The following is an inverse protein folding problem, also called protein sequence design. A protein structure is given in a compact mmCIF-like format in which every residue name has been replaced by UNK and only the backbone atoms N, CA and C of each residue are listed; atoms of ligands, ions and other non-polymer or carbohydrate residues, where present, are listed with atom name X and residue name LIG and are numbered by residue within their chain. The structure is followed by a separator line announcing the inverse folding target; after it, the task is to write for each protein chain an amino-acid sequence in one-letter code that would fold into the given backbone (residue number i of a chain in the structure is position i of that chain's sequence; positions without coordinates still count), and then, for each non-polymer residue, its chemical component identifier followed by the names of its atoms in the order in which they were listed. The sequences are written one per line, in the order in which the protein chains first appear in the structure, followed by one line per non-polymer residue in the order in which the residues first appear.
data_IF_965059537958
#
_entry.id   IF_965059537958
#
_cell.length_a   1.000
_cell.length_b   1.000
_cell.length_c   1.000
_cell.angle_alpha   90.00
_cell.angle_beta   90.00
_cell.angle_gamma   90.00
#
_symmetry.space_group_name_H-M   'P 1'
#
loop_
_entity.id
_entity.type
_entity.pdbx_description
1 polymer ?
#
# COMPACT_ATOMS: atom_id res chain seq x y z
N UNK A 1 -19.74 39.21 16.06
CA UNK A 1 -19.34 38.51 15.00
C UNK A 1 -18.37 38.02 14.84
N UNK A 2 -18.70 36.03 15.15
CA UNK A 2 -17.79 35.14 15.76
C UNK A 2 -17.86 34.14 13.94
N UNK A 3 -16.28 33.98 14.22
CA UNK A 3 -15.70 32.85 12.77
C UNK A 3 -16.02 31.41 12.95
N UNK A 4 -16.94 30.48 12.92
CA UNK A 4 -17.10 29.56 12.93
C UNK A 4 -16.52 28.31 11.99
N UNK A 5 -15.12 28.21 12.66
CA UNK A 5 -13.96 27.33 11.87
C UNK A 5 -14.90 26.00 11.85
N UNK A 6 -15.29 24.98 10.94
CA UNK A 6 -15.99 23.62 10.70
C UNK A 6 -14.68 23.35 10.72
N UNK A 7 -14.47 21.95 11.71
CA UNK A 7 -14.01 21.32 11.45
C UNK A 7 -14.09 19.69 11.05
N UNK A 8 -13.63 19.62 9.63
CA UNK A 8 -14.42 18.60 9.08
C UNK A 8 -13.69 17.33 9.81
N UNK A 9 -14.30 16.41 10.15
CA UNK A 9 -13.72 15.19 10.68
C UNK A 9 -14.21 14.31 9.57
N UNK A 10 -13.04 13.48 8.81
CA UNK A 10 -14.00 12.34 8.04
C UNK A 10 -13.93 11.31 8.83
N UNK A 11 -14.95 10.71 9.09
CA UNK A 11 -15.15 9.14 9.74
C UNK A 11 -14.97 8.06 8.49
N UNK A 12 -14.07 7.24 8.58
CA UNK A 12 -14.09 6.16 7.80
C UNK A 12 -14.61 5.16 8.41
N UNK A 13 -16.04 4.46 8.30
CA UNK A 13 -16.52 3.16 8.51
C UNK A 13 -15.70 2.24 7.22
N UNK A 14 -14.91 1.38 8.09
CA UNK A 14 -14.40 -0.01 7.67
C UNK A 14 -15.62 -0.92 7.79
N UNK A 15 -16.13 -1.43 6.83
CA UNK A 15 -16.68 -2.64 6.87
C UNK A 15 -16.34 -3.90 6.48
N UNK A 16 -15.60 -4.55 7.37
CA UNK A 16 -14.93 -5.80 7.34
C UNK A 16 -14.39 -6.37 8.25
N UNK A 17 -15.13 -7.58 9.19
CA UNK A 17 -14.99 -8.16 9.98
C UNK A 17 -13.42 -8.64 11.03
N UNK A 18 -13.24 -7.39 11.33
CA UNK A 18 -12.52 -7.14 12.23
C UNK A 18 -13.52 -7.21 13.41
N UNK A 19 -13.55 -7.82 14.64
CA UNK A 19 -14.30 -8.23 15.40
C UNK A 19 -13.79 -6.45 16.32
N UNK A 20 -14.46 -5.12 15.88
CA UNK A 20 -14.58 -3.98 16.60
C UNK A 20 -15.67 -4.08 17.97
N UNK A 21 -14.76 -4.78 18.86
CA UNK A 21 -15.72 -4.01 20.35
C UNK A 21 -16.18 -2.77 20.19
N UNK A 22 -16.80 -2.63 19.89
CA UNK A 22 -17.68 -1.01 19.83
C UNK A 22 -17.81 -1.42 21.60
N UNK A 23 -16.88 -0.96 22.39
CA UNK A 23 -17.60 -0.61 23.90
C UNK A 23 -18.38 0.67 23.65
N UNK A 24 -19.44 0.86 24.16
CA UNK A 24 -20.76 1.52 24.02
C UNK A 24 -19.96 2.31 25.86
N UNK A 25 -19.53 4.07 25.87
CA UNK A 25 -19.49 4.59 26.69
C UNK A 25 -20.68 5.14 27.15
N UNK A 26 -20.56 4.86 28.29
CA UNK A 26 -22.29 6.06 29.03
C UNK A 26 -21.47 7.05 29.55
N UNK A 27 -21.84 8.27 29.37
CA UNK A 27 -21.44 9.41 30.71
C UNK A 27 -20.38 10.58 30.32
N UNK A 28 -20.13 10.46 28.82
CA UNK A 28 -19.00 11.45 28.15
C UNK A 28 -19.22 12.77 27.94
N UNK A 29 -19.48 13.75 28.65
CA UNK A 29 -19.52 15.00 28.11
C UNK A 29 -18.26 15.56 27.19
N UNK A 30 -16.94 15.12 27.72
CA UNK A 30 -15.75 15.33 27.01
C UNK A 30 -14.73 14.23 26.63
N UNK A 31 -13.75 13.88 25.86
CA UNK A 31 -13.10 13.08 25.58
C UNK A 31 -13.10 12.13 27.27
N UNK A 32 -13.28 10.52 26.92
CA UNK A 32 -13.22 9.54 28.45
C UNK A 32 -12.35 8.41 27.94
N UNK A 33 -12.11 8.04 29.13
CA UNK A 33 -11.19 7.30 28.35
C UNK A 33 -11.73 6.10 28.04
N UNK A 34 -12.01 4.69 27.22
CA UNK A 34 -12.08 3.87 27.08
C UNK A 34 -11.88 2.93 27.04
N UNK A 35 -10.33 2.47 27.53
CA UNK A 35 -9.71 1.96 27.85
C UNK A 35 -8.37 1.70 28.82
N UNK A 36 -8.18 0.74 29.33
CA UNK A 36 -6.81 1.27 30.71
C UNK A 36 -5.37 2.02 29.64
N UNK A 37 -5.77 1.98 28.48
CA UNK A 37 -4.60 2.68 27.46
C UNK A 37 -4.96 4.35 27.32
N UNK A 38 -3.96 5.08 27.83
CA UNK A 38 -4.77 6.56 27.36
C UNK A 38 -4.92 6.83 25.97
N UNK A 39 -4.06 6.04 25.38
CA UNK A 39 -4.05 6.44 23.88
C UNK A 39 -5.03 6.03 23.27
N UNK A 40 -6.40 5.11 24.06
CA UNK A 40 -7.85 4.87 23.35
C UNK A 40 -8.77 5.78 23.86
N UNK A 41 -9.29 6.62 23.34
CA UNK A 41 -10.19 7.96 23.18
C UNK A 41 -11.70 7.60 23.15
N UNK A 42 -12.82 7.97 23.73
CA UNK A 42 -13.61 8.00 23.67
C UNK A 42 -14.27 9.09 22.64
N UNK A 43 -14.55 9.42 21.58
CA UNK A 43 -15.29 9.96 20.41
C UNK A 43 -16.62 10.52 20.63
N UNK A 44 -17.05 11.27 20.85
CA UNK A 44 -18.57 11.43 21.18
C UNK A 44 -19.51 12.05 19.66
N UNK A 45 -20.02 11.14 19.32
CA UNK A 45 -21.05 10.77 17.83
C UNK A 45 -22.23 11.85 18.25
N UNK A 46 -22.13 13.36 17.36
CA UNK A 46 -22.41 14.31 17.27
C UNK A 46 -24.31 13.88 16.78
N UNK A 47 -24.98 14.41 17.78
CA UNK A 47 -26.14 13.85 17.61
C UNK A 47 -27.06 12.42 18.25
N UNK A 48 -26.22 12.07 19.00
CA UNK A 48 -26.62 10.94 20.67
C UNK A 48 -25.70 11.62 21.26
N UNK A 49 -26.90 11.35 22.34
CA UNK A 49 -26.53 12.08 24.03
C UNK A 49 -26.11 10.29 24.41
N UNK A 50 -24.74 10.82 25.12
CA UNK A 50 -24.11 9.20 26.00
C UNK A 50 -23.89 8.53 24.91
N UNK A 51 -23.53 8.47 23.52
CA UNK A 51 -22.63 7.41 22.77
C UNK A 51 -21.37 7.84 21.97
N UNK A 52 -20.58 7.03 21.80
CA UNK A 52 -19.40 7.66 21.55
C UNK A 52 -18.99 6.10 20.93
N UNK A 53 -17.85 6.26 20.04
CA UNK A 53 -16.74 4.92 19.75
C UNK A 53 -15.20 5.56 20.29
N UNK A 54 -14.43 4.45 20.96
CA UNK A 54 -13.59 4.17 21.17
C UNK A 54 -12.44 4.18 19.99
N UNK A 55 -11.59 5.10 20.04
CA UNK A 55 -10.50 5.07 18.45
C UNK A 55 -9.05 5.29 18.97
N UNK A 56 -7.74 5.05 18.48
CA UNK A 56 -7.10 5.45 18.58
C UNK A 56 -6.87 7.23 18.16
N UNK A 57 -6.58 7.86 18.36
CA UNK A 57 -5.91 8.95 18.01
C UNK A 57 -4.54 8.74 17.32
N UNK A 58 -4.85 8.74 16.26
CA UNK A 58 -3.58 8.59 14.97
C UNK A 58 -2.70 10.21 14.85
N UNK A 59 -1.90 10.45 15.71
CA UNK A 59 -1.44 11.91 15.47
C UNK A 59 -0.38 11.56 14.19
N UNK A 60 -0.36 12.60 13.05
CA UNK A 60 1.17 12.64 12.33
C UNK A 60 2.38 13.23 13.00
N UNK A 61 3.45 12.02 12.32
CA UNK A 61 4.31 12.41 13.12
C UNK A 61 5.41 13.89 13.33
N UNK A 62 4.96 14.54 13.38
CA UNK A 62 4.95 15.96 12.85
C UNK A 62 4.58 16.75 14.09
N UNK A 63 3.89 16.16 14.71
CA UNK A 63 2.95 16.59 15.96
C UNK A 63 3.30 15.61 17.25
N UNK A 64 3.91 14.36 17.55
CA UNK A 64 4.67 13.66 18.53
C UNK A 64 6.06 14.34 19.02
N UNK A 65 5.87 14.99 19.79
CA UNK A 65 7.09 15.02 20.83
C UNK A 65 7.49 13.99 21.35
N UNK A 66 8.42 13.92 21.78
CA UNK A 66 9.27 12.66 22.83
C UNK A 66 9.15 12.93 24.16
N UNK A 67 9.18 12.08 24.93
CA UNK A 67 9.07 12.46 26.29
C UNK A 67 10.09 12.95 26.83
N UNK A 68 9.58 13.73 27.75
CA UNK A 68 11.07 14.07 28.45
C UNK A 68 10.81 12.81 29.71
N UNK A 69 12.43 12.12 29.42
CA UNK A 69 13.11 11.17 30.52
C UNK A 69 13.09 11.13 31.76
N UNK A 70 12.90 12.74 32.57
CA UNK A 70 12.72 12.40 33.78
C UNK A 70 11.50 11.48 34.88
N UNK A 71 10.42 11.86 33.99
CA UNK A 71 9.08 11.79 34.75
C UNK A 71 8.23 11.52 33.50
N UNK A 72 8.32 11.19 32.29
CA UNK A 72 7.12 10.83 31.68
C UNK A 72 7.64 9.72 30.47
N UNK A 73 7.92 8.42 31.24
CA UNK A 73 8.70 7.38 30.45
C UNK A 73 7.65 6.04 30.67
N UNK A 74 7.69 5.86 29.34
CA UNK A 74 7.27 4.14 29.33
C UNK A 74 7.57 2.74 30.36
N UNK A 75 6.96 2.38 31.13
CA UNK A 75 7.59 1.26 31.92
C UNK A 75 7.45 -0.12 30.99
N UNK A 76 6.93 -0.07 30.05
CA UNK A 76 7.00 -1.38 28.98
C UNK A 76 8.07 -1.08 28.09
N UNK A 77 8.60 -2.54 27.78
CA UNK A 77 9.65 -2.66 27.19
C UNK A 77 9.53 -2.30 25.75
N UNK A 78 9.99 -2.28 24.33
CA UNK A 78 9.34 -1.99 23.04
C UNK A 78 8.19 -1.39 22.77
N UNK A 79 7.98 0.09 23.85
CA UNK A 79 7.24 0.72 23.48
C UNK A 79 7.84 2.06 23.30
N UNK A 80 7.34 3.35 22.48
CA UNK A 80 7.46 4.87 21.88
C UNK A 80 7.12 5.55 22.98
N UNK A 81 7.16 6.13 23.45
CA UNK A 81 6.71 7.49 24.22
C UNK A 81 6.46 8.78 23.50
N UNK A 82 5.06 9.03 23.62
CA UNK A 82 4.79 10.36 22.98
C UNK A 82 4.02 11.37 23.75
N UNK A 83 4.42 12.28 23.84
CA UNK A 83 3.49 13.50 24.48
C UNK A 83 2.51 13.83 23.55
N UNK A 84 0.78 14.07 23.93
CA UNK A 84 0.30 14.31 23.03
C UNK A 84 -0.29 15.44 22.98
N UNK A 85 -0.57 16.46 22.45
CA UNK A 85 -0.98 18.08 22.70
C UNK A 85 -2.22 18.25 23.53
N UNK A 86 -2.97 17.01 23.30
CA UNK A 86 -4.73 17.10 23.56
C UNK A 86 -4.80 16.54 25.60
N UNK A 87 -3.65 15.69 25.75
CA UNK A 87 -2.94 14.66 27.14
C UNK A 87 -2.49 15.10 27.91
N UNK A 88 -2.61 16.85 27.56
CA UNK A 88 -1.96 17.35 29.25
C UNK A 88 -0.83 16.53 29.76
N UNK A 89 0.37 16.39 29.78
CA UNK A 89 1.20 15.71 30.41
C UNK A 89 1.32 14.36 30.59
N UNK A 90 0.53 13.92 30.17
CA UNK A 90 0.11 12.30 30.44
C UNK A 90 0.94 12.07 29.31
N UNK A 91 2.55 10.69 29.21
CA UNK A 91 3.00 10.07 28.16
C UNK A 91 1.88 9.03 27.22
N UNK A 92 1.72 9.07 26.21
CA UNK A 92 1.22 7.86 25.38
C UNK A 92 2.59 7.14 24.88
N UNK A 93 2.08 6.25 25.48
CA UNK A 93 2.70 4.38 25.34
C UNK A 93 2.44 3.57 24.11
N UNK A 94 3.24 3.84 22.85
CA UNK A 94 2.67 2.84 21.70
C UNK A 94 3.85 1.50 20.96
N UNK A 95 3.39 0.32 21.05
CA UNK A 95 3.81 -0.87 20.60
C UNK A 95 4.89 -0.09 19.33
N UNK A 96 6.61 -0.64 19.62
CA UNK A 96 7.40 -0.20 18.36
C UNK A 96 6.84 -1.00 17.29
N UNK A 97 6.25 -1.83 17.07
CA UNK A 97 5.20 -2.80 16.16
C UNK A 97 3.99 -2.38 15.81
N UNK A 98 3.58 -0.92 15.86
CA UNK A 98 2.78 -0.02 15.75
C UNK A 98 3.28 0.74 14.53
N UNK A 99 4.80 0.75 14.97
CA UNK A 99 5.42 2.29 14.12
C UNK A 99 5.54 1.95 13.11
N UNK A 100 4.64 2.30 11.63
CA UNK A 100 5.42 1.92 10.56
C UNK A 100 6.82 3.14 10.01
N UNK A 101 7.89 2.38 9.80
CA UNK A 101 9.17 3.20 10.09
C UNK A 101 9.27 3.87 8.90
N UNK A 102 8.23 4.29 7.95
CA UNK A 102 7.94 5.25 6.93
C UNK A 102 7.30 6.20 6.98
N UNK A 103 6.34 6.56 8.08
CA UNK A 103 5.69 7.73 8.52
C UNK A 103 6.77 8.62 9.31
N UNK A 104 7.19 8.17 10.79
CA UNK A 104 7.98 8.86 11.62
C UNK A 104 9.92 8.03 11.05
N UNK A 105 10.53 9.45 11.05
CA UNK A 105 12.22 8.89 10.36
C UNK A 105 12.53 8.16 11.67
N UNK A 106 13.67 7.38 11.46
CA UNK A 106 14.58 6.73 12.78
C UNK A 106 14.77 8.05 13.16
N UNK A 107 14.11 7.85 14.68
CA UNK A 107 14.73 8.75 15.81
C UNK A 107 16.68 8.38 15.74
N UNK A 108 17.06 8.81 15.80
CA UNK A 108 18.84 8.91 15.51
C UNK A 108 18.99 8.85 17.09
N UNK A 109 18.91 7.89 17.62
CA UNK A 109 19.46 7.97 19.20
C UNK A 109 20.56 8.73 19.46
N UNK A 110 20.49 9.75 19.70
CA UNK A 110 21.88 10.47 20.05
C UNK A 110 22.64 10.06 21.12
N UNK A 111 23.40 8.88 21.26
CA UNK A 111 24.04 8.31 22.02
C UNK A 111 25.13 9.73 22.77
N UNK A 112 24.63 10.22 23.56
CA UNK A 112 25.56 10.92 24.31
C UNK A 112 26.39 10.01 24.91
N UNK A 113 27.85 9.72 24.28
CA UNK A 113 28.70 8.70 24.52
C UNK A 113 29.73 9.20 25.42
N UNK A 114 28.66 9.05 27.19
CA UNK A 114 29.79 8.99 28.16
C UNK A 114 31.10 8.35 27.81
N UNK A 115 32.57 8.70 27.65
CA UNK A 115 33.52 7.96 27.19
C UNK A 115 33.60 6.51 28.65
N UNK A 116 33.47 5.66 28.22
CA UNK A 116 34.07 4.40 29.36
C UNK A 116 34.73 3.18 28.32
N UNK A 117 35.91 3.25 28.42
CA UNK A 117 36.49 2.52 27.34
C UNK A 117 36.22 0.92 27.78
N UNK A 118 35.44 0.49 27.35
CA UNK A 118 36.04 -0.92 27.73
C UNK A 118 35.61 -1.87 25.85
N UNK A 119 37.14 -2.26 25.47
CA UNK A 119 37.01 -2.75 24.30
C UNK A 119 35.86 -3.90 23.82
N UNK A 120 34.89 -4.11 23.05
CA UNK A 120 34.55 -5.54 22.91
C UNK A 120 33.72 -5.12 21.49
N UNK A 121 34.82 -5.81 20.65
CA UNK A 121 34.79 -6.21 19.06
C UNK A 121 33.24 -6.75 19.04
N UNK A 122 32.13 -5.92 18.10
CA UNK A 122 31.14 -6.31 18.20
C UNK A 122 30.77 -6.73 16.54
N UNK A 123 30.94 -7.94 15.99
CA UNK A 123 31.00 -8.42 14.92
C UNK A 123 29.19 -8.12 14.82
N UNK A 124 28.91 -7.08 13.64
CA UNK A 124 27.71 -6.89 13.35
C UNK A 124 27.25 -7.54 12.52
N UNK A 125 26.21 -8.54 12.08
CA UNK A 125 25.80 -9.45 11.04
C UNK A 125 24.48 -8.71 10.77
N UNK A 126 24.43 -8.19 9.44
CA UNK A 126 22.94 -7.72 8.63
C UNK A 126 22.01 -8.74 8.52
N UNK A 127 21.47 -9.25 8.91
CA UNK A 127 20.29 -9.93 8.35
C UNK A 127 19.49 -9.59 7.38
N UNK A 128 20.02 -10.01 5.93
CA UNK A 128 19.29 -9.83 5.00
C UNK A 128 18.09 -10.47 4.71
N UNK A 129 16.93 -10.68 5.25
CA UNK A 129 15.93 -11.65 4.91
C UNK A 129 15.68 -11.41 3.60
N UNK A 130 15.87 -12.61 2.59
CA UNK A 130 16.02 -13.24 1.47
C UNK A 130 14.51 -13.91 1.78
N UNK A 131 13.65 -13.03 1.24
CA UNK A 131 12.02 -13.97 1.58
C UNK A 131 12.59 -14.82 0.28
N UNK A 132 12.99 -15.93 0.22
CA UNK A 132 12.47 -17.70 -0.40
C UNK A 132 11.52 -17.48 -1.53
N UNK A 133 11.86 -17.52 -2.82
CA UNK A 133 10.37 -17.44 -3.64
C UNK A 133 9.89 -18.81 -3.30
N UNK A 134 8.71 -19.13 -3.02
CA UNK A 134 7.78 -20.49 -3.08
C UNK A 134 8.04 -21.08 -3.86
N UNK A 135 8.54 -21.64 -4.11
CA UNK A 135 8.55 -23.22 -5.11
C UNK A 135 7.19 -23.71 -5.32
N UNK A 136 6.01 -23.17 -5.45
CA UNK A 136 4.84 -23.92 -5.99
C UNK A 136 4.68 -24.43 -6.53
N UNK A 137 4.97 -25.39 -7.35
CA UNK A 137 4.18 -26.47 -8.48
C UNK A 137 3.00 -26.22 -8.32
N UNK A 138 1.98 -25.04 -8.51
CA UNK A 138 0.49 -25.26 -8.52
C UNK A 138 0.29 -25.93 -9.70
N UNK A 139 -0.67 -26.53 -9.80
CA UNK A 139 -2.01 -26.99 -10.74
C UNK A 139 -2.36 -25.40 -10.68
N UNK A 140 -2.79 -24.58 -12.06
CA UNK A 140 -3.04 -23.38 -11.82
C UNK A 140 -4.81 -23.43 -11.21
N UNK A 141 -4.76 -23.08 -9.76
CA UNK A 141 -6.14 -23.21 -9.63
C UNK A 141 -6.69 -21.59 -10.30
N UNK A 142 -7.73 -22.05 -11.11
CA UNK A 142 -8.07 -20.95 -12.45
C UNK A 142 -8.89 -19.95 -11.50
N UNK A 143 -8.17 -18.66 -11.14
CA UNK A 143 -8.49 -17.84 -10.57
C UNK A 143 -9.78 -17.33 -10.85
N UNK A 144 -10.77 -17.73 -9.78
CA UNK A 144 -12.53 -17.14 -9.97
C UNK A 144 -12.41 -15.72 -9.94
N UNK A 145 -11.82 -15.31 -11.36
CA UNK A 145 -12.44 -13.63 -11.75
C UNK A 145 -14.10 -13.84 -12.03
N UNK A 146 -14.97 -13.23 -11.43
CA UNK A 146 -16.11 -13.14 -12.80
C UNK A 146 -16.01 -12.27 -13.73
N UNK A 147 -16.60 -13.02 -15.21
CA UNK A 147 -16.59 -12.38 -15.97
C UNK A 147 -16.47 -10.54 -16.03
N UNK A 148 -17.62 -10.14 -15.36
CA UNK A 148 -17.72 -8.59 -14.95
C UNK A 148 -16.36 -8.03 -14.39
N UNK A 149 -15.78 -8.30 -13.77
CA UNK A 149 -14.49 -7.91 -13.31
C UNK A 149 -13.61 -7.95 -14.08
N UNK A 150 -13.51 -8.93 -15.28
CA UNK A 150 -11.89 -9.26 -15.99
C UNK A 150 -12.15 -8.13 -17.24
N UNK A 151 -11.11 -7.43 -17.16
CA UNK A 151 -10.75 -6.79 -17.74
C UNK A 151 -9.41 -7.05 -18.95
N UNK A 152 -10.42 -7.41 -20.15
CA UNK A 152 -9.74 -7.60 -21.86
C UNK A 152 -9.41 -6.14 -22.57
N UNK A 153 -8.16 -6.32 -23.56
CA UNK A 153 -8.00 -5.19 -24.18
C UNK A 153 -8.59 -5.02 -25.33
N UNK A 154 -9.41 -6.27 -26.22
CA UNK A 154 -9.94 -6.59 -27.24
C UNK A 154 -11.02 -5.15 -27.60
N UNK A 155 -11.35 -4.20 -26.72
CA UNK A 155 -12.02 -2.92 -27.60
C UNK A 155 -11.22 -2.08 -27.33
N UNK A 156 -10.17 -1.98 -27.55
CA UNK A 156 -8.86 -1.31 -27.85
C UNK A 156 -8.55 -0.71 -29.44
N UNK A 157 -7.87 0.11 -29.83
CA UNK A 157 -7.22 0.66 -30.92
C UNK A 157 -6.32 -0.16 -31.29
N UNK A 158 -5.63 -0.44 -32.30
CA UNK A 158 -4.27 -1.49 -32.39
C UNK A 158 -3.36 0.03 -32.26
N UNK A 159 -2.31 -0.69 -30.83
CA UNK A 159 -1.20 0.12 -31.14
C UNK A 159 -1.60 1.57 -30.53
N UNK A 160 -2.92 1.85 -29.56
CA UNK A 160 -3.45 3.30 -29.34
C UNK A 160 -2.79 3.21 -27.81
N UNK A 161 -3.39 4.40 -27.19
CA UNK A 161 -3.19 4.54 -25.64
C UNK A 161 -4.70 4.24 -25.17
N UNK A 162 -4.64 3.43 -24.26
CA UNK A 162 -5.79 3.01 -23.27
C UNK A 162 -6.48 4.16 -23.06
N UNK A 163 -7.91 5.16 -23.84
CA UNK A 163 -8.47 5.63 -23.15
C UNK A 163 -8.77 6.07 -21.96
N UNK A 164 -8.92 7.35 -21.22
CA UNK A 164 -9.07 7.17 -19.55
C UNK A 164 -10.98 7.04 -20.15
N UNK A 165 -11.67 6.37 -18.74
CA UNK A 165 -12.97 6.11 -19.09
C UNK A 165 -13.02 4.57 -19.42
N UNK A 166 -11.60 3.80 -19.87
CA UNK A 166 -11.61 2.28 -20.00
C UNK A 166 -11.93 1.60 -18.56
N UNK A 167 -12.99 1.17 -18.37
CA UNK A 167 -13.80 0.61 -17.46
C UNK A 167 -13.49 1.55 -16.21
N UNK A 168 -14.21 2.86 -16.66
CA UNK A 168 -14.43 3.84 -15.59
C UNK A 168 -13.04 3.87 -14.97
N UNK A 169 -11.83 3.41 -15.15
CA UNK A 169 -10.37 3.70 -15.05
C UNK A 169 -9.90 4.86 -16.22
N UNK A 170 -8.59 5.47 -15.06
CA UNK A 170 -7.61 6.37 -16.09
C UNK A 170 -6.04 5.55 -16.37
N UNK A 171 -5.80 6.01 -17.24
CA UNK A 171 -4.70 4.86 -18.07
C UNK A 171 -3.89 6.27 -18.44
N UNK A 172 -2.89 5.83 -17.42
CA UNK A 172 -1.22 6.41 -17.43
C UNK A 172 -0.37 5.80 -18.01
N UNK A 173 0.34 5.94 -19.25
CA UNK A 173 0.89 5.42 -19.96
C UNK A 173 0.85 4.05 -20.42
N UNK A 174 -0.60 3.77 -20.25
CA UNK A 174 -0.97 1.98 -20.67
C UNK A 174 -1.47 2.12 -22.40
N UNK A 175 -0.71 1.06 -22.96
CA UNK A 175 -1.07 1.46 -24.86
C UNK A 175 -1.46 -0.01 -24.53
N UNK A 176 -2.54 -0.51 -25.54
CA UNK A 176 -3.23 -1.63 -26.16
C UNK A 176 -2.56 -1.90 -27.54
N UNK A 177 -2.02 -3.53 -27.65
CA UNK A 177 -1.82 -3.96 -28.44
C UNK A 177 -2.44 -5.31 -29.11
N UNK A 178 -2.37 -5.26 -30.12
CA UNK A 178 -3.42 -6.42 -30.97
C UNK A 178 -1.71 -7.69 -31.24
N UNK A 179 -1.73 -8.57 -30.57
CA UNK A 179 -0.71 -9.37 -30.69
C UNK A 179 -0.42 -10.20 -32.08
N UNK A 180 -1.94 -10.53 -32.82
CA UNK A 180 -2.24 -10.51 -34.46
C UNK A 180 -1.06 -10.23 -35.28
N UNK A 181 -1.55 -8.87 -34.92
CA UNK A 181 -1.24 -7.81 -35.77
C UNK A 181 0.52 -7.61 -35.64
N UNK A 182 0.90 -7.40 -34.79
CA UNK A 182 2.42 -7.26 -34.07
C UNK A 182 3.21 -8.44 -34.70
N UNK A 183 3.45 -8.76 -35.47
CA UNK A 183 3.98 -10.00 -36.28
C UNK A 183 5.59 -10.39 -36.05
N UNK A 184 6.25 -8.97 -35.42
CA UNK A 184 7.51 -8.60 -34.55
C UNK A 184 7.64 -9.89 -33.48
N UNK A 185 8.45 -10.79 -33.49
CA UNK A 185 8.80 -12.22 -32.90
C UNK A 185 8.02 -13.04 -31.70
N UNK A 186 7.52 -13.88 -32.10
CA UNK A 186 6.45 -15.02 -31.27
C UNK A 186 7.56 -15.14 -30.21
N UNK A 187 8.90 -14.85 -29.95
CA UNK A 187 9.85 -14.68 -28.67
C UNK A 187 9.77 -13.54 -27.88
N UNK A 188 8.55 -12.56 -27.69
CA UNK A 188 8.92 -11.57 -26.65
C UNK A 188 7.18 -11.65 -26.18
N UNK A 189 7.54 -10.99 -25.10
CA UNK A 189 6.34 -11.08 -23.43
C UNK A 189 5.18 -10.52 -24.27
N UNK A 190 4.93 -10.09 -25.69
CA UNK A 190 3.25 -9.95 -26.13
C UNK A 190 2.45 -10.39 -26.15
N UNK A 191 3.23 -11.51 -26.64
CA UNK A 191 2.90 -12.85 -27.11
C UNK A 191 2.44 -14.06 -26.11
N UNK A 192 3.70 -14.06 -25.27
CA UNK A 192 3.65 -15.27 -24.12
C UNK A 192 2.47 -14.31 -22.92
N UNK A 193 2.16 -12.70 -22.84
CA UNK A 193 0.76 -12.57 -22.09
C UNK A 193 -0.40 -12.82 -22.16
N UNK A 194 -0.24 -13.27 -23.47
CA UNK A 194 -1.84 -13.70 -23.81
C UNK A 194 -2.55 -14.85 -23.22
N UNK A 195 -3.67 -14.27 -22.50
CA UNK A 195 -4.10 -15.53 -21.87
C UNK A 195 -5.65 -15.36 -22.21
N UNK A 196 -6.14 -14.48 -22.50
CA UNK A 196 -7.61 -14.21 -23.23
C UNK A 196 -7.75 -13.27 -24.24
N UNK A 197 -8.58 -13.96 -26.04
CA UNK A 197 -8.34 -13.24 -26.88
C UNK A 197 -7.09 -13.25 -27.44
N UNK A 198 -6.65 -11.76 -27.82
CA UNK A 198 -5.38 -11.27 -28.72
C UNK A 198 -4.88 -10.11 -28.35
N UNK A 199 -5.69 -9.23 -27.63
CA UNK A 199 -4.80 -8.13 -27.11
C UNK A 199 -3.95 -7.83 -25.73
N UNK A 200 -3.16 -7.24 -25.31
CA UNK A 200 -2.65 -6.90 -24.47
C UNK A 200 -2.32 -5.20 -23.72
N UNK A 201 -2.28 -5.22 -22.59
CA UNK A 201 -1.73 -4.07 -22.42
C UNK A 201 -0.20 -3.66 -21.75
N UNK A 202 0.31 -2.93 -22.57
CA UNK A 202 1.78 -2.04 -21.94
C UNK A 202 2.16 -0.77 -21.73
N UNK A 203 3.66 -0.66 -21.21
CA UNK A 203 3.95 0.48 -20.57
C UNK A 203 4.86 0.95 -22.02
N UNK A 204 5.06 2.54 -22.30
CA UNK A 204 5.53 2.82 -23.28
C UNK A 204 7.16 3.53 -23.08
N UNK A 205 7.60 3.04 -23.71
CA UNK A 205 9.29 3.19 -23.88
C UNK A 205 9.78 2.73 -22.13
N UNK A 206 9.57 1.89 -21.59
CA UNK A 206 9.93 1.35 -20.28
C UNK A 206 9.67 2.42 -18.86
N UNK A 207 8.56 3.36 -19.53
CA UNK A 207 8.05 4.64 -18.57
C UNK A 207 7.11 3.46 -17.53
N UNK A 208 6.56 4.34 -15.60
CA UNK A 208 6.08 3.89 -15.37
C UNK A 208 4.28 3.75 -15.94
N UNK A 209 3.63 2.77 -15.42
CA UNK A 209 2.61 2.47 -15.89
C UNK A 209 1.47 2.84 -14.76
N UNK A 210 0.40 3.75 -14.69
CA UNK A 210 -1.22 3.97 -13.35
C UNK A 210 -1.95 3.84 -14.38
N UNK A 211 -2.37 2.92 -13.07
CA UNK A 211 -4.21 2.68 -12.91
C UNK A 211 -4.84 3.51 -12.31
N UNK A 212 -5.73 4.49 -12.26
CA UNK A 212 -6.74 4.70 -11.45
C UNK A 212 -7.52 5.39 -11.47
N UNK A 213 -8.05 5.62 -10.18
CA UNK A 213 -9.75 6.28 -10.27
C UNK A 213 -10.06 7.59 -9.41
N UNK A 214 -10.99 8.34 -9.81
CA UNK A 214 -10.78 9.80 -8.64
C UNK A 214 -11.61 9.49 -8.18
N UNK A 215 -11.17 10.13 -7.10
CA UNK A 215 -11.86 10.38 -5.73
C UNK A 215 -13.32 10.31 -5.50
N UNK A 216 -14.19 10.14 -4.68
CA UNK A 216 -13.96 9.11 -3.62
C UNK A 216 -13.88 7.85 -4.10
N UNK A 217 -14.18 7.56 -5.14
CA UNK A 217 -13.99 6.18 -5.59
C UNK A 217 -12.67 5.51 -5.75
N UNK A 218 -13.32 3.68 -5.19
CA UNK A 218 -11.96 3.06 -5.26
C UNK A 218 -12.02 1.73 -5.84
N UNK A 219 -11.55 0.80 -6.20
CA UNK A 219 -11.37 -0.09 -6.49
C UNK A 219 -10.18 -0.94 -5.97
N UNK A 220 -10.53 -2.50 -6.36
CA UNK A 220 -10.16 -3.81 -6.04
C UNK A 220 -9.14 -4.23 -7.21
N UNK A 221 -8.08 -4.68 -6.95
CA UNK A 221 -7.12 -5.74 -7.74
C UNK A 221 -7.24 -7.12 -7.26
N UNK A 222 -7.53 -7.99 -7.81
CA UNK A 222 -7.24 -9.37 -7.42
C UNK A 222 -6.10 -9.99 -8.11
N UNK A 223 -6.03 -9.88 -9.00
CA UNK A 223 -5.12 -10.69 -9.94
C UNK A 223 -4.68 -9.83 -11.68
N UNK A 224 -3.63 -10.27 -12.15
CA UNK A 224 -3.44 -9.92 -13.66
C UNK A 224 -2.55 -10.91 -14.69
N UNK A 225 -2.31 -11.59 -15.60
CA UNK A 225 -1.23 -11.57 -15.87
C UNK A 225 -0.21 -11.12 -16.39
N UNK A 226 1.11 -10.89 -15.86
CA UNK A 226 2.26 -10.04 -16.93
C UNK A 226 3.36 -11.36 -17.11
N UNK A 227 4.02 -10.56 -18.24
CA UNK A 227 4.90 -11.03 -18.88
C UNK A 227 6.35 -9.93 -19.19
N UNK A 228 7.80 -9.84 -19.41
CA UNK A 228 8.28 -9.34 -19.79
C UNK A 228 8.51 -9.03 -21.46
N UNK A 229 8.52 -7.50 -21.89
CA UNK A 229 8.31 -7.38 -23.17
C UNK A 229 9.64 -8.20 -24.11
N UNK A 230 10.71 -7.78 -23.20
CA UNK A 230 12.07 -8.31 -24.38
C UNK A 230 13.19 -8.72 -23.56
N UNK A 231 13.63 -8.72 -22.03
CA UNK A 231 14.39 -9.14 -21.28
C UNK A 231 13.81 -10.11 -20.26
N UNK A 232 14.44 -11.53 -20.10
CA UNK A 232 14.49 -12.44 -18.75
C UNK A 232 14.99 -11.56 -17.69
N UNK A 233 13.87 -11.77 -16.31
CA UNK A 233 14.56 -11.48 -14.90
C UNK A 233 14.22 -10.24 -14.79
N UNK A 234 13.70 -9.48 -15.62
CA UNK A 234 13.03 -8.26 -15.43
C UNK A 234 12.29 -8.06 -13.61
N UNK A 235 12.54 -7.42 -12.75
CA UNK A 235 11.73 -6.86 -11.45
C UNK A 235 10.28 -6.13 -11.89
N UNK A 236 9.01 -6.98 -11.61
CA UNK A 236 8.01 -5.77 -11.63
C UNK A 236 7.58 -5.42 -10.54
N UNK A 237 7.61 -4.41 -9.95
CA UNK A 237 7.73 -3.77 -8.61
C UNK A 237 6.09 -2.78 -8.98
N UNK A 238 5.58 -2.92 -8.13
CA UNK A 238 4.36 -1.81 -7.72
C UNK A 238 4.40 -1.56 -6.41
N UNK A 239 3.14 -0.30 -6.40
CA UNK A 239 2.78 0.75 -5.44
C UNK A 239 1.24 1.29 -5.30
N UNK A 240 0.60 0.67 -4.78
CA UNK A 240 -0.67 1.50 -4.46
C UNK A 240 -0.57 2.22 -3.71
N UNK A 241 -1.65 3.09 -3.73
CA UNK A 241 -2.45 4.42 -3.00
C UNK A 241 -4.04 4.02 -2.55
N UNK A 242 -4.22 4.60 -1.32
CA UNK A 242 -5.82 5.18 -1.07
C UNK A 242 -5.48 6.78 -0.41
N UNK A 243 -5.86 7.60 -1.70
CA UNK A 243 -5.86 9.51 -1.98
C UNK A 243 -4.41 9.42 -2.10
N UNK A 244 -3.75 10.46 -1.03
CA UNK A 244 -2.39 11.11 -1.09
C UNK A 244 -1.44 9.41 -0.20
N UNK A 245 -1.99 8.80 -0.08
CA UNK A 245 -1.19 7.72 1.16
C UNK A 245 -0.83 6.48 0.81
N UNK A 246 -0.18 6.49 0.54
CA UNK A 246 1.06 5.05 0.03
C UNK A 246 0.34 3.98 1.15
N UNK A 247 -0.03 2.78 0.21
CA UNK A 247 -1.14 1.81 1.18
C UNK A 247 -0.34 0.51 0.81
N UNK A 248 0.33 -0.54 -0.28
CA UNK A 248 0.68 -1.40 -0.24
C UNK A 248 1.73 -1.31 -1.65
N UNK A 249 2.99 -2.14 -1.29
CA UNK A 249 3.81 -2.35 -2.41
C UNK A 249 4.54 -3.84 -2.29
N UNK A 250 4.77 -4.42 -3.73
CA UNK A 250 5.18 -5.58 -3.90
C UNK A 250 5.77 -5.85 -4.87
N UNK A 251 6.96 -6.87 -4.43
CA UNK A 251 7.95 -7.21 -6.18
C UNK A 251 7.96 -8.46 -6.91
N UNK A 252 7.68 -8.54 -8.08
CA UNK A 252 8.08 -10.08 -8.61
C UNK A 252 9.05 -10.28 -10.00
N UNK A 253 9.53 -11.14 -10.21
CA UNK A 253 10.85 -11.57 -11.41
C UNK A 253 9.26 -12.26 -12.12
N UNK A 254 9.62 -11.77 -13.72
CA UNK A 254 8.93 -12.06 -14.79
C UNK A 254 9.85 -12.11 -15.49
N UNK A 255 9.64 -12.89 -16.97
CA UNK A 255 10.54 -13.43 -17.84
C UNK A 255 9.87 -13.13 -19.57
N UNK A 256 10.42 -13.31 -20.06
CA UNK A 256 9.49 -12.54 -21.66
C UNK A 256 8.99 -14.14 -22.23
N UNK A 257 9.75 -15.11 -22.07
CA UNK A 257 9.34 -16.61 -22.94
C UNK A 257 8.41 -17.07 -21.69
N UNK A 258 7.72 -16.72 -20.82
CA UNK A 258 6.82 -16.94 -19.82
C UNK A 258 5.73 -15.71 -19.42
N UNK A 259 4.24 -16.35 -19.54
CA UNK A 259 3.92 -15.24 -18.80
C UNK A 259 3.67 -16.19 -17.02
N UNK A 260 3.20 -15.18 -16.06
CA UNK A 260 2.64 -15.23 -14.63
C UNK A 260 1.97 -14.44 -14.35
N UNK A 261 1.39 -15.14 -13.70
CA UNK A 261 -0.24 -14.61 -12.69
C UNK A 261 0.40 -14.17 -11.43
N UNK A 262 0.03 -12.75 -11.31
CA UNK A 262 0.12 -12.35 -10.09
C UNK A 262 -0.98 -12.03 -9.45
N UNK A 263 -1.12 -12.30 -7.91
CA UNK A 263 -2.51 -12.49 -7.02
C UNK A 263 -2.06 -11.32 -5.90
N UNK A 264 -2.53 -10.36 -6.32
CA UNK A 264 -2.57 -8.98 -4.91
C UNK A 264 -3.49 -8.95 -3.97
N UNK A 265 -4.84 -9.26 -4.73
CA UNK A 265 -5.85 -9.02 -3.67
C UNK A 265 -6.04 -7.51 -2.52
N UNK A 266 -5.65 -6.63 -3.43
CA UNK A 266 -5.38 -5.08 -2.88
C UNK A 266 -7.12 -4.29 -2.97
N UNK A 267 -7.17 -4.79 -1.80
CA UNK A 267 -8.84 -3.52 -1.44
C UNK A 267 -8.45 -2.57 -1.58
N UNK A 268 -9.72 -1.35 -1.90
CA UNK A 268 -10.02 -0.01 -1.55
C UNK A 268 -8.97 0.47 -1.42
N UNK A 269 -8.12 0.55 -3.04
CA UNK A 269 -7.26 1.23 -3.70
C UNK A 269 -7.79 1.91 -4.78
N UNK A 270 -7.18 3.26 -4.98
CA UNK A 270 -7.82 4.48 -6.21
C UNK A 270 -6.60 4.72 -7.01
N UNK A 271 -5.10 3.95 -6.47
CA UNK A 271 -4.28 4.48 -8.03
C UNK A 271 -2.85 3.22 -7.45
N UNK A 272 -2.66 2.15 -8.39
CA UNK A 272 -1.66 1.56 -8.49
C UNK A 272 -0.66 2.11 -9.92
N UNK A 273 0.58 2.26 -9.17
CA UNK A 273 1.58 2.29 -10.13
C UNK A 273 3.02 1.15 -10.63
N UNK A 274 2.80 1.26 -11.54
CA UNK A 274 3.74 -0.28 -11.94
C UNK A 274 5.30 0.13 -12.63
N UNK A 275 6.36 -0.69 -11.90
CA UNK A 275 7.97 -0.18 -12.45
C UNK A 275 8.12 -1.56 -12.79
N UNK A 276 8.42 -1.49 -13.91
CA UNK A 276 9.82 -2.56 -14.05
C UNK A 276 10.48 -2.24 -14.68
N UNK A 277 11.98 -2.88 -13.87
CA UNK A 277 13.86 -2.81 -14.42
C UNK A 277 13.87 -4.08 -13.90
N UNK A 278 15.34 -3.92 -14.63
CA UNK A 278 16.15 -4.81 -14.72
C UNK A 278 17.39 -4.24 -13.94
N UNK A 279 17.99 -5.17 -12.95
CA UNK A 279 19.35 -5.28 -12.21
C UNK A 279 20.69 -4.38 -12.77
N UNK A 280 20.62 -4.29 -14.18
CA UNK A 280 21.60 -4.34 -15.32
C UNK A 280 21.85 -2.73 -16.09
N UNK A 281 19.98 -2.15 -16.16
CA UNK A 281 20.06 -0.85 -16.69
C UNK A 281 19.24 0.04 -15.94
N UNK A 282 20.09 1.65 -16.55
CA UNK A 282 19.47 2.93 -15.91
C UNK A 282 17.92 2.95 -16.89
N UNK A 283 17.68 2.00 -17.78
CA UNK A 283 16.32 2.26 -18.21
C UNK A 283 15.38 0.94 -17.59
N UNK A 284 14.00 1.85 -17.49
CA UNK A 284 12.68 0.75 -17.11
C UNK A 284 12.34 0.26 -18.50
N UNK A 285 12.00 -0.99 -18.00
CA UNK A 285 11.27 -2.47 -18.68
C UNK A 285 10.35 -2.04 -19.40
N UNK A 286 9.99 -2.29 -20.55
CA UNK A 286 8.65 -2.54 -20.65
C UNK A 286 8.13 -4.31 -20.68
N UNK A 287 6.88 -4.28 -19.75
CA UNK A 287 5.97 -5.27 -19.37
C UNK A 287 4.74 -4.98 -20.05
N UNK A 288 4.05 -6.06 -19.98
CA UNK A 288 3.10 -6.59 -20.69
C UNK A 288 1.83 -7.32 -20.13
N UNK A 289 0.96 -6.66 -19.78
CA UNK A 289 -0.48 -7.00 -18.41
C UNK A 289 -1.66 -7.57 -19.74
N UNK A 290 -2.28 -8.83 -19.18
CA UNK A 290 -3.29 -9.40 -20.04
C UNK A 290 -4.46 -10.15 -18.39
N UNK A 291 -5.69 -10.14 -18.78
CA UNK A 291 -6.66 -10.41 -17.71
C UNK A 291 -6.77 -10.04 -16.08
N UNK A 292 -6.80 -8.41 -16.09
CA UNK A 292 -6.61 -7.74 -15.40
C UNK A 292 -7.88 -8.01 -14.84
N UNK A 293 -8.03 -8.26 -13.29
CA UNK A 293 -8.86 -8.78 -12.39
C UNK A 293 -9.09 -7.86 -11.63
N UNK A 294 -10.33 -7.28 -11.16
CA UNK A 294 -10.87 -5.80 -10.31
C UNK A 294 -11.33 -7.03 -8.93
#
# INVERSE_FOLDING_TARGET
MMISNAICLVFILLSATAQVRSQLCLDVDQYGPCSLNGACGCFHMAGLVDTGICGFLWPICSQLKPCNSSSNACDQPDTICVQHIRCRDIPLCYPVSMMDQRICPSMEMTNSTTTITATTSITTTFMTTTATPPTNTTTAQQLNCSDSSLITFENATTYSKIPDGYYDLKWINAYALDTQVYTQSSESGFYSAVTSGTWVAFNMNGDSMTIRIDQPNTFTIKSFMVSAARENNVTLSMISQRGSTYYKEASFKIGKNRSTTIELNWFDINTITFYASNDNTRQGEVFVIDDLCL
#
